data_IF_084104047719
#
_entry.id   IF_084104047719
#
_cell.length_a   1.000
_cell.length_b   1.000
_cell.length_c   1.000
_cell.angle_alpha   90.00
_cell.angle_beta   90.00
_cell.angle_gamma   90.00
#
_symmetry.space_group_name_H-M   'P 1'
#
loop_
_entity.id
_entity.type
_entity.pdbx_description
1 polymer ?
#
# COMPACT_ATOMS: atom_id res chain seq x y z
N UNK A 1 11.17 -27.52 17.16
CA UNK A 1 10.92 -26.15 16.64
C UNK A 1 10.49 -26.16 16.69
N UNK A 2 10.91 -25.26 16.86
CA UNK A 2 10.08 -24.64 16.45
C UNK A 2 9.52 -24.47 15.98
N UNK A 3 9.48 -23.33 15.73
CA UNK A 3 9.06 -22.70 15.42
C UNK A 3 8.64 -22.08 14.57
N UNK A 4 8.55 -22.21 14.38
CA UNK A 4 8.44 -21.00 13.61
C UNK A 4 7.62 -20.46 13.82
N UNK A 5 7.20 -20.01 13.91
CA UNK A 5 6.49 -19.72 13.92
C UNK A 5 6.51 -18.78 14.06
N UNK A 6 6.91 -18.08 14.00
CA UNK A 6 7.32 -17.23 13.87
C UNK A 6 7.11 -16.84 12.79
N UNK A 7 6.57 -17.19 11.66
CA UNK A 7 6.43 -17.50 10.77
C UNK A 7 5.51 -16.23 10.79
N UNK A 8 6.30 -15.36 9.79
CA UNK A 8 5.72 -13.86 9.64
C UNK A 8 5.28 -14.67 8.11
N UNK A 9 3.44 -14.28 8.33
CA UNK A 9 3.00 -14.82 6.92
C UNK A 9 3.23 -13.63 6.09
N UNK A 10 3.52 -14.25 4.80
CA UNK A 10 3.46 -12.82 4.21
C UNK A 10 4.44 -13.21 3.11
N UNK A 11 5.17 -12.36 1.99
CA UNK A 11 5.93 -11.99 1.09
C UNK A 11 6.76 -10.72 1.55
N UNK A 12 8.03 -11.38 1.44
CA UNK A 12 8.79 -10.12 1.47
C UNK A 12 9.31 -9.26 0.41
N UNK A 13 9.24 -8.22 0.43
CA UNK A 13 9.29 -7.44 -0.96
C UNK A 13 10.06 -6.73 -1.03
N UNK A 14 10.76 -6.13 -0.14
CA UNK A 14 11.79 -5.01 -0.32
C UNK A 14 12.30 -4.45 1.33
N UNK A 15 13.71 -4.26 1.64
CA UNK A 15 14.21 -3.53 2.46
C UNK A 15 12.89 -2.19 2.36
N UNK A 16 12.94 -1.81 3.65
CA UNK A 16 12.58 -0.45 4.33
C UNK A 16 12.82 0.44 3.60
N UNK A 17 14.60 0.58 3.71
CA UNK A 17 15.72 1.84 3.13
C UNK A 17 15.79 1.86 1.99
N UNK A 18 15.12 0.89 0.67
CA UNK A 18 14.38 0.95 -0.11
C UNK A 18 13.29 1.74 -1.14
N UNK A 19 13.07 1.96 0.01
CA UNK A 19 11.42 2.94 0.00
C UNK A 19 11.83 4.12 -0.04
N UNK A 20 12.30 5.43 -0.69
CA UNK A 20 12.72 6.59 -0.28
C UNK A 20 11.15 7.10 0.55
N UNK A 21 11.50 7.89 1.68
CA UNK A 21 10.09 8.60 2.18
C UNK A 21 8.90 9.08 1.52
N UNK A 22 7.64 8.88 1.84
CA UNK A 22 7.11 9.90 0.60
C UNK A 22 7.19 9.78 -0.93
N UNK A 23 6.69 7.97 -0.96
CA UNK A 23 7.21 7.21 -1.97
C UNK A 23 6.75 5.56 -2.18
N UNK A 24 6.45 5.10 -3.32
CA UNK A 24 6.32 3.80 -3.37
C UNK A 24 7.22 3.19 -3.95
N UNK A 25 6.77 1.75 -4.32
CA UNK A 25 7.42 0.68 -4.70
C UNK A 25 6.20 0.36 -5.37
N UNK A 26 6.39 -0.81 -6.73
CA UNK A 26 5.59 -1.40 -7.26
C UNK A 26 6.12 -3.16 -6.62
N UNK A 27 5.53 -3.92 -6.59
CA UNK A 27 5.90 -5.31 -6.00
C UNK A 27 4.55 -6.20 -6.14
N UNK A 28 4.90 -7.88 -7.05
CA UNK A 28 4.16 -8.55 -7.17
C UNK A 28 4.40 -9.64 -6.14
N UNK A 29 2.77 -9.59 -5.54
CA UNK A 29 2.94 -10.71 -4.26
C UNK A 29 1.46 -11.63 -4.52
N UNK A 30 1.54 -12.58 -4.35
CA UNK A 30 0.69 -13.68 -5.19
C UNK A 30 0.01 -13.39 -6.34
N UNK A 31 0.68 -12.97 -7.02
CA UNK A 31 0.29 -12.77 -8.81
C UNK A 31 -0.16 -11.56 -8.84
N UNK A 32 -0.49 -10.73 -7.74
CA UNK A 32 -0.90 -9.17 -7.98
C UNK A 32 -0.38 -8.38 -7.83
N UNK A 33 -0.43 -7.34 -8.31
CA UNK A 33 0.17 -5.71 -8.48
C UNK A 33 0.14 -4.93 -7.02
N UNK A 34 0.92 -4.82 -6.35
CA UNK A 34 0.80 -3.91 -4.86
C UNK A 34 2.15 -3.04 -4.96
N UNK A 35 1.29 -1.56 -4.31
CA UNK A 35 1.93 -0.49 -4.14
C UNK A 35 2.18 -0.44 -2.66
N UNK A 36 3.82 -0.45 -2.33
CA UNK A 36 3.95 -0.40 -0.94
C UNK A 36 4.62 1.25 -0.89
N UNK A 37 3.79 1.55 0.22
CA UNK A 37 4.51 3.01 0.21
C UNK A 37 5.20 3.14 1.45
N UNK A 38 5.86 4.57 1.39
CA UNK A 38 6.44 4.36 2.69
C UNK A 38 6.19 5.88 3.26
N UNK A 39 5.43 6.29 4.44
CA UNK A 39 5.16 7.66 4.77
C UNK A 39 6.66 8.49 4.84
N UNK A 40 5.94 10.11 5.48
CA UNK A 40 7.48 11.00 5.63
C UNK A 40 7.40 9.83 7.27
N UNK A 41 6.46 9.59 8.50
CA UNK A 41 7.35 9.40 9.29
C UNK A 41 7.46 7.49 9.30
N UNK A 42 7.73 7.28 8.70
CA UNK A 42 8.06 5.59 8.02
C UNK A 42 7.00 4.64 8.52
N UNK A 43 6.17 5.00 8.22
CA UNK A 43 4.90 4.01 8.22
C UNK A 43 5.09 3.54 7.14
N UNK A 44 4.25 2.36 7.00
CA UNK A 44 4.19 1.44 5.85
C UNK A 44 3.17 1.09 5.17
N UNK A 45 2.23 1.61 4.28
CA UNK A 45 1.19 0.56 3.64
C UNK A 45 1.51 0.18 2.21
N UNK A 46 -0.06 -0.74 1.89
CA UNK A 46 0.26 -1.83 1.08
C UNK A 46 -1.57 -1.46 0.52
N UNK A 47 -1.19 -1.15 -1.16
CA UNK A 47 -2.30 -1.02 -1.70
C UNK A 47 -2.56 -1.59 -3.05
N UNK A 48 -3.55 -1.80 -3.31
CA UNK A 48 -3.69 -2.40 -5.40
C UNK A 48 -2.52 -1.08 -5.86
N UNK A 49 -1.89 -1.80 -7.04
CA UNK A 49 -0.97 -0.73 -8.16
C UNK A 49 -1.78 -0.14 -8.99
N UNK A 50 -2.89 -1.09 -8.99
CA UNK A 50 -4.25 -0.83 -10.28
C UNK A 50 -4.92 0.29 -10.36
N UNK A 51 -5.07 1.82 -10.73
CA UNK A 51 -5.28 2.81 -10.71
C UNK A 51 -6.77 2.41 -11.51
N UNK A 52 -8.14 2.05 -10.83
CA UNK A 52 -8.96 1.76 -11.87
C UNK A 52 -9.80 2.60 -12.60
N UNK A 53 -9.63 4.13 -11.98
CA UNK A 53 -10.37 5.62 -12.85
C UNK A 53 -9.15 5.56 -14.39
N UNK A 54 -7.80 5.44 -14.28
CA UNK A 54 -7.20 5.40 -15.44
C UNK A 54 -6.22 4.26 -15.82
N UNK A 55 -7.07 3.03 -15.23
CA UNK A 55 -7.15 1.48 -15.78
C UNK A 55 -5.41 0.99 -15.65
N UNK A 56 -4.88 1.52 -15.28
CA UNK A 56 -3.05 1.00 -15.02
C UNK A 56 -2.61 0.96 -14.00
N UNK A 57 -1.67 0.24 -13.91
CA UNK A 57 -1.04 -0.18 -12.71
C UNK A 57 -0.19 0.98 -11.99
N UNK A 58 -0.85 2.15 -11.81
CA UNK A 58 0.80 3.27 -11.84
C UNK A 58 0.46 4.17 -10.40
N UNK A 59 0.03 3.14 -9.32
CA UNK A 59 -0.16 4.07 -8.21
C UNK A 59 0.88 4.10 -7.26
N UNK A 60 1.90 2.81 -7.17
CA UNK A 60 2.93 3.28 -6.83
C UNK A 60 4.02 4.69 -7.62
N UNK A 61 4.13 5.19 -8.55
CA UNK A 61 4.61 6.57 -9.19
C UNK A 61 3.88 7.71 -8.27
N UNK A 62 2.73 7.35 -7.37
CA UNK A 62 1.89 8.63 -7.58
C UNK A 62 2.20 9.46 -6.26
N UNK A 63 1.77 10.57 -6.08
CA UNK A 63 2.41 11.68 -5.22
C UNK A 63 1.70 11.16 -4.08
N UNK A 64 2.77 11.15 -2.58
CA UNK A 64 2.33 10.55 -1.07
C UNK A 64 1.94 11.75 -0.71
N UNK A 65 1.06 12.22 0.24
CA UNK A 65 1.11 13.26 0.99
C UNK A 65 0.22 12.52 2.20
N UNK A 66 -0.38 13.48 3.05
CA UNK A 66 -1.16 13.57 3.83
C UNK A 66 -2.50 14.54 3.87
N UNK A 67 -3.56 14.83 4.18
CA UNK A 67 -5.20 15.61 4.15
C UNK A 67 -5.73 15.42 5.48
N UNK A 68 -6.10 16.28 5.75
CA UNK A 68 -7.25 16.74 6.67
C UNK A 68 -6.38 17.25 7.91
N UNK A 69 -6.93 16.58 9.45
CA UNK A 69 -6.96 17.28 10.41
C UNK A 69 -6.31 15.94 11.24
N UNK A 70 -6.46 14.59 10.56
CA UNK A 70 -6.28 13.82 10.87
C UNK A 70 -5.35 13.07 10.45
N UNK A 71 -4.87 13.89 9.17
CA UNK A 71 -3.30 13.42 8.75
C UNK A 71 -3.39 12.13 7.81
N UNK A 72 -4.73 11.83 6.82
CA UNK A 72 -5.13 10.76 6.47
C UNK A 72 -3.59 10.76 5.42
N UNK A 73 -3.12 9.62 5.91
CA UNK A 73 -2.08 9.19 4.16
C UNK A 73 -2.88 8.67 2.99
N UNK A 74 -2.45 9.05 2.04
CA UNK A 74 -2.90 9.11 0.36
C UNK A 74 -1.82 9.33 -0.33
N UNK A 75 -2.22 8.65 -1.77
CA UNK A 75 -1.49 8.56 -3.04
C UNK A 75 -2.48 9.17 -4.07
N UNK A 76 -2.05 10.08 -4.37
CA UNK A 76 -2.52 10.67 -5.64
C UNK A 76 -1.99 10.24 -7.14
N UNK A 77 -2.66 9.66 -7.57
CA UNK A 77 -2.47 8.98 -9.16
C UNK A 77 -2.11 9.64 -10.12
N UNK A 78 -1.13 9.43 -10.86
CA UNK A 78 -0.35 9.68 -11.37
C UNK A 78 -1.03 10.32 -12.60
N UNK A 79 -1.99 9.14 -12.89
CA UNK A 79 -2.66 9.82 -14.11
C UNK A 79 -3.94 10.76 -13.78
N UNK A 80 -5.24 10.52 -13.08
CA UNK A 80 -6.21 11.31 -13.17
C UNK A 80 -6.08 12.34 -11.83
N UNK A 81 -4.92 12.06 -10.75
CA UNK A 81 -4.86 12.58 -9.56
C UNK A 81 -5.86 12.42 -8.84
N UNK A 82 -6.66 10.93 -8.74
CA UNK A 82 -7.52 10.91 -7.45
C UNK A 82 -7.12 10.19 -6.13
N UNK A 83 -7.02 11.05 -5.26
CA UNK A 83 -6.43 10.41 -4.30
C UNK A 83 -6.97 8.92 -3.12
N UNK A 84 -6.32 8.14 -2.96
CA UNK A 84 -6.31 7.05 -2.57
C UNK A 84 -6.05 6.89 -0.92
N UNK A 85 -6.68 6.47 0.03
CA UNK A 85 -6.91 6.37 1.41
C UNK A 85 -5.55 4.91 1.51
N UNK A 86 -4.05 5.01 2.04
CA UNK A 86 -3.24 4.40 2.11
C UNK A 86 -3.48 2.74 3.25
N UNK A 87 -4.42 3.94 3.81
CA UNK A 87 -4.84 2.62 5.14
C UNK A 87 -5.64 1.72 4.63
N UNK A 88 -6.88 1.86 3.84
CA UNK A 88 -7.72 1.16 3.52
C UNK A 88 -7.63 1.23 1.78
N UNK A 89 -7.42 2.12 1.23
CA UNK A 89 -7.40 1.60 -0.61
C UNK A 89 -8.88 2.42 -0.80
N UNK A 90 -9.36 2.95 -0.06
CA UNK A 90 -10.70 3.84 -0.67
C UNK A 90 -10.39 5.35 -1.18
N UNK A 91 -11.11 5.96 -2.39
CA UNK A 91 -10.60 6.89 -3.21
C UNK A 91 -10.93 8.08 -2.25
N UNK A 92 -10.62 8.69 -1.77
CA UNK A 92 -11.16 9.80 -0.88
C UNK A 92 -12.06 10.78 -2.02
N UNK A 93 -11.80 11.10 -3.44
CA UNK A 93 -12.28 11.57 -4.03
C UNK A 93 -13.81 11.13 -4.76
N UNK A 94 -13.81 9.93 -4.58
CA UNK A 94 -14.93 8.76 -4.93
C UNK A 94 -15.18 7.53 -3.54
N UNK A 95 -15.70 7.98 -2.43
CA UNK A 95 -15.95 6.88 -1.90
C UNK A 95 -16.42 5.52 -2.38
N UNK A 96 -16.88 5.81 -3.08
CA UNK A 96 -17.75 4.53 -3.52
C UNK A 96 -16.77 3.46 -4.69
N UNK A 97 -15.71 3.86 -4.62
CA UNK A 97 -14.46 3.37 -5.56
C UNK A 97 -13.56 3.19 -4.02
N UNK A 98 -13.11 1.84 -4.58
CA UNK A 98 -12.06 1.30 -3.48
C UNK A 98 -10.81 0.05 -4.26
N UNK A 99 -9.73 0.67 -4.15
CA UNK A 99 -8.62 -0.82 -4.30
C UNK A 99 -8.33 -1.35 -3.14
N UNK A 100 -8.00 -2.70 -3.54
CA UNK A 100 -7.59 -4.19 -2.30
C UNK A 100 -6.49 -3.16 -1.46
N UNK A 101 -6.88 -3.49 0.23
CA UNK A 101 -5.10 -3.16 0.76
C UNK A 101 -5.13 -4.48 1.55
N UNK A 102 -3.91 -4.26 1.74
CA UNK A 102 -3.06 -5.44 2.20
C UNK A 102 -2.47 -5.02 3.82
N UNK A 103 -2.18 -6.29 4.64
CA UNK A 103 -1.88 -6.26 5.65
C UNK A 103 -0.12 -5.81 5.38
N UNK A 104 0.56 -5.36 5.84
CA UNK A 104 1.94 -4.70 5.96
C UNK A 104 2.49 -4.83 7.36
N UNK A 105 3.79 -5.35 7.02
CA UNK A 105 4.68 -4.64 8.17
C UNK A 105 6.50 -4.43 7.65
N UNK A 106 7.08 -4.22 8.48
CA UNK A 106 8.22 -4.38 8.94
C UNK A 106 8.85 -5.00 9.73
N UNK A 107 9.86 -6.29 9.18
CA UNK A 107 10.82 -7.11 10.34
C UNK A 107 12.00 -7.07 10.35
N UNK A 108 12.74 -6.59 11.14
CA UNK A 108 14.11 -6.78 10.77
C UNK A 108 14.15 -5.63 9.53
N UNK A 109 13.93 -4.58 9.59
CA UNK A 109 14.32 -3.89 8.53
C UNK A 109 13.75 -4.38 6.80
N UNK A 110 12.91 -5.62 6.93
CA UNK A 110 12.49 -6.28 5.62
C UNK A 110 10.80 -5.85 5.55
N UNK A 111 10.10 -5.16 4.53
CA UNK A 111 8.74 -5.07 4.39
C UNK A 111 8.21 -6.12 3.91
N UNK A 112 7.10 -6.56 4.58
CA UNK A 112 6.42 -7.89 4.28
C UNK A 112 5.22 -7.72 3.90
N UNK A 113 4.41 -8.00 3.05
CA UNK A 113 2.76 -7.92 2.69
C UNK A 113 2.43 -9.31 2.86
N UNK A 114 1.30 -8.56 3.63
CA UNK A 114 0.39 -10.07 4.08
C UNK A 114 -0.72 -10.14 3.24
N UNK A 115 -1.79 -10.80 3.96
CA UNK A 115 -3.74 -11.04 3.07
C UNK A 115 -4.26 -9.64 2.78
N UNK A 116 -4.70 -9.77 2.42
CA UNK A 116 -5.29 -8.68 1.29
C UNK A 116 -6.63 -8.40 2.80
N UNK A 117 -6.79 -7.01 2.96
CA UNK A 117 -7.47 -6.86 4.28
C UNK A 117 -8.53 -6.47 4.23
N UNK A 118 -9.73 -6.57 4.48
CA UNK A 118 -11.00 -6.31 4.96
C UNK A 118 -11.62 -6.00 4.12
N UNK A 119 -11.74 -6.39 3.09
CA UNK A 119 -12.58 -6.03 2.90
C UNK A 119 -13.89 -6.25 3.31
N UNK A 120 -14.45 -6.21 2.68
CA UNK A 120 -15.99 -6.44 2.67
C UNK A 120 -16.32 -6.79 2.12
N UNK A 121 -17.03 -7.45 2.38
CA UNK A 121 -17.06 -8.15 1.82
C UNK A 121 -17.41 -8.91 1.93
N UNK A 122 -17.95 -8.84 1.16
CA UNK A 122 -19.19 -9.19 1.29
C UNK A 122 -19.24 -9.75 1.69
#
# INVERSE_FOLDING_TARGET
MSHPTEQVTGTAVCRLDQIRPESGVPALVDGEAVAVFRTYDDRVFAISNFDPFGRASVLSRGIVGTVGEEAVPFVASPLLKQRFDLRTGVCLDDPEVAVASYDVRVVDGVVVVGARQGTLEP
#
